data_IF_012933210214
#
_entry.id   IF_012933210214
#
_cell.length_a   1.000
_cell.length_b   1.000
_cell.length_c   1.000
_cell.angle_alpha   90.00
_cell.angle_beta   90.00
_cell.angle_gamma   90.00
#
_symmetry.space_group_name_H-M   'P 1'
#
loop_
_entity.id
_entity.type
_entity.pdbx_description
1 polymer ?
#
# COMPACT_ATOMS: atom_id res chain seq x y z
N UNK A 1 50.68 43.36 -22.76
CA UNK A 1 50.14 43.82 -23.91
C UNK A 1 49.72 44.72 -23.95
N UNK A 2 50.72 45.71 -24.84
CA UNK A 2 50.50 46.79 -24.98
C UNK A 2 49.38 47.09 -25.91
N UNK A 3 48.13 47.85 -25.49
CA UNK A 3 46.79 48.37 -26.36
C UNK A 3 47.11 49.50 -27.10
N UNK A 4 47.99 49.73 -27.19
CA UNK A 4 48.63 51.07 -28.00
C UNK A 4 47.66 51.51 -29.53
N UNK A 5 47.01 50.53 -30.43
CA UNK A 5 45.68 50.98 -31.45
C UNK A 5 44.47 50.89 -31.30
N UNK A 6 44.36 52.18 -31.94
CA UNK A 6 42.76 52.57 -31.97
C UNK A 6 41.67 51.24 -32.42
N UNK A 7 42.46 50.15 -32.77
CA UNK A 7 41.37 49.20 -33.27
C UNK A 7 41.64 47.99 -32.25
N UNK A 8 42.36 48.15 -31.45
CA UNK A 8 42.48 47.51 -30.25
C UNK A 8 41.53 47.97 -29.06
N UNK A 9 41.45 48.85 -28.76
CA UNK A 9 40.68 49.20 -28.04
C UNK A 9 39.09 49.53 -27.84
N UNK A 10 38.62 49.72 -29.84
CA UNK A 10 37.52 49.25 -30.19
C UNK A 10 36.92 47.78 -29.82
N UNK A 11 38.08 46.70 -30.10
CA UNK A 11 37.31 45.55 -30.09
C UNK A 11 37.24 44.89 -28.53
N UNK A 12 38.39 45.60 -27.44
CA UNK A 12 38.49 45.50 -26.06
C UNK A 12 36.91 45.65 -25.87
N UNK A 13 36.29 46.82 -26.05
CA UNK A 13 35.30 47.48 -25.52
C UNK A 13 33.72 46.54 -26.20
N UNK A 14 34.05 46.21 -27.42
CA UNK A 14 32.67 45.23 -28.10
C UNK A 14 32.58 44.00 -27.68
N UNK A 15 34.26 43.31 -27.23
CA UNK A 15 34.36 41.94 -26.51
C UNK A 15 33.75 42.42 -24.81
N UNK A 16 34.09 43.23 -24.33
CA UNK A 16 33.81 43.25 -23.08
C UNK A 16 32.22 43.31 -22.77
N UNK A 17 31.63 44.53 -23.79
CA UNK A 17 30.08 44.99 -23.80
C UNK A 17 29.17 43.23 -24.49
N UNK A 18 29.53 42.40 -25.11
CA UNK A 18 28.79 41.33 -25.60
C UNK A 18 29.89 39.90 -24.62
N UNK A 19 30.42 40.13 -23.64
CA UNK A 19 30.67 39.56 -22.77
C UNK A 19 29.98 39.89 -21.44
N UNK A 20 29.45 41.15 -21.19
CA UNK A 20 28.52 41.71 -19.66
C UNK A 20 27.37 41.17 -20.25
N UNK A 21 26.56 41.16 -21.63
CA UNK A 21 25.22 40.51 -21.99
C UNK A 21 25.23 38.91 -21.89
N UNK A 22 26.22 38.34 -22.39
CA UNK A 22 26.15 36.57 -22.13
C UNK A 22 26.02 36.59 -21.02
N UNK A 23 26.51 37.35 -20.12
CA UNK A 23 26.68 36.46 -18.39
C UNK A 23 25.40 36.99 -18.04
N UNK A 24 24.83 38.48 -18.27
CA UNK A 24 23.24 39.30 -18.10
C UNK A 24 22.11 37.72 -18.67
N UNK A 25 22.41 37.15 -19.99
CA UNK A 25 21.54 36.17 -20.41
C UNK A 25 21.75 35.00 -19.98
N UNK A 26 22.72 34.49 -19.74
CA UNK A 26 23.02 33.42 -18.93
C UNK A 26 22.32 32.99 -16.98
N UNK A 27 22.74 34.59 -16.63
CA UNK A 27 21.94 34.18 -14.94
C UNK A 27 20.60 34.22 -15.68
N UNK A 28 20.52 34.97 -16.19
CA UNK A 28 18.37 35.25 -16.12
C UNK A 28 17.80 33.79 -16.52
N UNK A 29 18.59 33.00 -18.06
CA UNK A 29 18.59 31.78 -18.25
C UNK A 29 18.09 30.66 -17.35
N UNK A 30 19.58 30.58 -16.25
CA UNK A 30 19.72 29.98 -15.25
C UNK A 30 18.71 29.97 -13.93
N UNK A 31 18.32 31.19 -13.92
CA UNK A 31 17.36 31.26 -13.06
C UNK A 31 15.66 31.12 -13.17
N UNK A 32 15.59 30.98 -14.32
CA UNK A 32 14.23 30.79 -15.23
C UNK A 32 14.26 29.25 -15.10
N UNK A 33 15.39 28.73 -15.59
CA UNK A 33 15.53 26.99 -15.77
C UNK A 33 15.31 26.36 -14.41
N UNK A 34 16.12 26.99 -13.45
CA UNK A 34 15.86 26.58 -12.22
C UNK A 34 14.92 26.68 -11.68
N UNK A 35 13.77 27.58 -11.93
CA UNK A 35 12.49 27.73 -11.41
C UNK A 35 11.74 26.62 -11.81
N UNK A 36 11.79 26.60 -13.10
CA UNK A 36 10.76 25.87 -13.93
C UNK A 36 11.17 24.26 -13.76
N UNK A 37 12.73 23.84 -13.62
CA UNK A 37 13.01 23.09 -12.97
C UNK A 37 12.52 22.09 -11.66
N UNK A 38 12.44 23.26 -11.23
CA UNK A 38 11.64 22.65 -8.99
C UNK A 38 10.27 22.86 -9.29
N UNK A 39 9.82 23.46 -10.16
CA UNK A 39 8.08 23.43 -9.92
C UNK A 39 7.97 22.08 -10.74
N UNK A 40 8.65 21.65 -11.74
CA UNK A 40 8.21 20.39 -12.76
C UNK A 40 8.49 19.65 -11.34
N UNK A 41 9.33 19.51 -10.95
CA UNK A 41 9.67 17.98 -9.93
C UNK A 41 9.28 17.90 -9.11
N UNK A 42 8.15 19.07 -8.39
CA UNK A 42 7.32 19.58 -7.29
C UNK A 42 5.75 18.87 -7.79
N UNK A 43 6.06 19.33 -8.99
CA UNK A 43 4.11 18.93 -9.36
C UNK A 43 4.13 17.31 -9.96
N UNK A 44 5.57 16.59 -10.22
CA UNK A 44 5.80 15.64 -10.67
C UNK A 44 5.12 14.77 -9.55
N UNK A 45 5.99 14.91 -8.66
CA UNK A 45 5.84 14.54 -7.50
C UNK A 45 4.64 14.46 -6.77
N UNK A 46 4.13 15.32 -6.79
CA UNK A 46 2.41 15.45 -6.60
C UNK A 46 1.09 14.53 -7.02
N UNK A 47 1.86 14.24 -8.38
CA UNK A 47 0.89 13.54 -9.58
C UNK A 47 1.50 11.98 -8.97
N UNK A 48 2.86 11.92 -8.72
CA UNK A 48 3.13 10.37 -8.38
C UNK A 48 2.33 10.21 -7.30
N UNK A 49 2.68 10.87 -6.43
CA UNK A 49 2.03 10.54 -4.98
C UNK A 49 0.09 10.58 -4.61
N UNK A 50 -0.40 11.34 -5.82
CA UNK A 50 -1.66 11.01 -5.71
C UNK A 50 -2.34 9.79 -7.10
N UNK A 51 -1.58 9.48 -7.44
CA UNK A 51 -1.36 8.32 -8.36
C UNK A 51 -1.61 6.83 -7.09
N UNK A 52 -0.14 7.29 -6.79
CA UNK A 52 0.34 5.81 -5.39
C UNK A 52 -1.12 6.07 -4.94
N UNK A 53 -1.45 6.84 -3.96
CA UNK A 53 -2.77 7.17 -3.24
C UNK A 53 -3.96 6.70 -3.73
N UNK A 54 -4.08 7.11 -4.41
CA UNK A 54 -5.89 6.26 -5.52
C UNK A 54 -5.22 4.92 -5.60
N UNK A 55 -4.56 4.36 -5.93
CA UNK A 55 -3.80 2.82 -5.95
C UNK A 55 -4.53 2.11 -4.34
N UNK A 56 -3.54 2.85 -3.51
CA UNK A 56 -3.56 2.19 -2.30
C UNK A 56 -5.21 2.29 -1.98
N UNK A 57 -5.86 3.57 -1.87
CA UNK A 57 -7.86 3.56 -1.66
C UNK A 57 -8.41 2.08 -2.53
N UNK A 58 -7.86 2.44 -3.79
CA UNK A 58 -8.48 1.30 -4.54
C UNK A 58 -8.23 -0.53 -4.45
N UNK A 59 -7.00 -0.58 -3.45
CA UNK A 59 -6.71 -1.92 -2.95
C UNK A 59 -7.56 -2.04 -1.46
N UNK A 60 -7.47 -0.46 -0.75
CA UNK A 60 -8.76 -0.47 0.78
C UNK A 60 -9.54 -1.18 0.33
N UNK A 61 -10.77 -0.08 -0.66
CA UNK A 61 -11.91 -1.05 -1.00
C UNK A 61 -12.11 -1.81 -1.20
N UNK A 62 -11.24 -2.14 -2.17
CA UNK A 62 -11.80 -3.96 -1.90
C UNK A 62 -11.25 -5.30 -0.98
N UNK A 63 -10.62 -4.61 0.29
CA UNK A 63 -10.70 -5.56 1.25
C UNK A 63 -11.66 -5.14 2.19
N UNK A 64 -12.36 -4.01 1.83
CA UNK A 64 -13.36 -3.42 2.64
C UNK A 64 -14.75 -4.15 2.15
N UNK A 65 -14.58 -4.36 0.60
CA UNK A 65 -15.66 -5.54 0.37
C UNK A 65 -16.14 -6.79 0.44
N UNK A 66 -14.55 -7.30 0.92
CA UNK A 66 -14.27 -8.41 1.04
C UNK A 66 -14.74 -8.64 2.75
N UNK A 67 -14.30 -8.02 3.71
CA UNK A 67 -14.76 -7.77 4.88
C UNK A 67 -16.29 -8.11 5.26
N UNK A 68 -16.52 -6.63 4.26
CA UNK A 68 -18.14 -6.83 4.13
C UNK A 68 -18.87 -7.81 3.47
N UNK A 69 -18.48 -8.83 2.73
CA UNK A 69 -18.79 -9.87 2.38
C UNK A 69 -19.12 -11.04 3.38
N UNK A 70 -17.67 -11.29 4.07
CA UNK A 70 -17.47 -11.81 5.14
C UNK A 70 -18.18 -11.99 6.53
N UNK A 71 -18.31 -11.01 6.70
CA UNK A 71 -19.22 -10.32 8.18
C UNK A 71 -20.86 -10.36 7.42
N UNK A 72 -21.21 -10.16 6.22
CA UNK A 72 -22.53 -10.42 5.59
C UNK A 72 -23.48 -11.36 5.75
N UNK A 73 -22.60 -12.57 5.15
CA UNK A 73 -22.80 -13.81 4.26
C UNK A 73 -23.54 -14.59 5.21
N UNK A 74 -24.77 -14.97 4.74
CA UNK A 74 -25.76 -15.81 5.63
C UNK A 74 -25.08 -17.52 5.67
N UNK A 75 -24.73 -17.75 4.60
CA UNK A 75 -23.60 -18.50 4.58
C UNK A 75 -22.76 -19.13 5.98
N UNK A 76 -21.91 -18.01 6.05
CA UNK A 76 -20.62 -18.06 6.91
C UNK A 76 -21.45 -17.99 8.31
N UNK A 77 -22.43 -16.87 8.48
CA UNK A 77 -23.36 -16.75 9.57
C UNK A 77 -24.15 -18.55 9.92
N UNK A 78 -24.67 -19.52 8.96
CA UNK A 78 -25.30 -20.58 8.97
C UNK A 78 -24.09 -21.51 9.40
N UNK A 79 -22.97 -21.19 9.07
CA UNK A 79 -21.77 -22.27 9.59
C UNK A 79 -21.40 -21.82 10.87
N UNK A 80 -21.37 -20.39 11.29
CA UNK A 80 -21.09 -20.70 13.11
C UNK A 80 -22.22 -20.64 13.99
N UNK A 81 -23.09 -20.70 13.37
CA UNK A 81 -24.56 -21.08 14.11
C UNK A 81 -24.92 -23.14 14.51
N UNK A 82 -24.46 -23.20 13.15
CA UNK A 82 -25.18 -25.26 12.82
C UNK A 82 -23.94 -25.83 13.04
N UNK A 83 -24.29 -27.19 13.49
CA UNK A 83 -23.64 -28.38 13.77
C UNK A 83 -23.40 -28.85 12.01
N UNK A 84 -22.44 -29.46 11.49
CA UNK A 84 -22.22 -30.17 10.63
C UNK A 84 -21.43 -29.54 9.24
N UNK A 85 -20.92 -31.06 8.83
CA UNK A 85 -19.57 -31.18 7.90
C UNK A 85 -19.96 -30.76 6.34
N UNK A 86 -21.04 -30.77 6.33
CA UNK A 86 -21.62 -30.74 4.96
C UNK A 86 -21.81 -29.47 4.59
N UNK A 87 -22.05 -28.09 6.15
CA UNK A 87 -22.12 -27.16 5.87
C UNK A 87 -20.59 -26.73 6.14
N UNK A 88 -20.27 -26.91 7.14
CA UNK A 88 -18.21 -26.32 6.93
C UNK A 88 -17.58 -26.36 5.71
N UNK A 89 -17.67 -27.95 4.76
CA UNK A 89 -17.10 -27.95 3.73
C UNK A 89 -17.42 -26.98 2.69
N UNK A 90 -18.88 -26.69 1.86
CA UNK A 90 -19.30 -25.70 1.45
C UNK A 90 -19.19 -24.33 2.09
N UNK A 91 -19.12 -24.28 2.68
CA UNK A 91 -18.56 -22.80 3.51
C UNK A 91 -17.32 -22.69 3.12
N UNK A 92 -16.75 -23.15 3.31
CA UNK A 92 -14.55 -23.53 3.53
C UNK A 92 -14.56 -23.01 1.73
N UNK A 93 -15.55 -23.97 0.92
CA UNK A 93 -15.46 -23.70 -0.67
C UNK A 93 -15.59 -22.32 -1.01
N UNK A 94 -16.96 -21.62 -0.58
CA UNK A 94 -17.42 -20.71 -1.30
C UNK A 94 -16.50 -18.94 -0.66
N UNK A 95 -15.88 -19.32 0.82
CA UNK A 95 -15.38 -18.48 0.88
C UNK A 95 -13.63 -18.34 0.40
N UNK A 96 -13.11 -19.71 0.13
CA UNK A 96 -11.95 -19.93 -1.02
C UNK A 96 -12.35 -19.10 -1.98
N UNK A 97 -13.35 -19.30 -2.91
CA UNK A 97 -13.72 -18.80 -3.89
C UNK A 97 -13.70 -17.17 -4.22
N UNK A 98 -14.63 -17.19 -2.87
CA UNK A 98 -14.67 -14.98 -2.80
C UNK A 98 -13.28 -14.69 -2.75
N UNK A 99 -12.19 -15.12 -1.83
CA UNK A 99 -10.87 -14.52 -1.64
C UNK A 99 -10.24 -14.82 -2.40
N UNK A 100 -10.30 -15.92 -3.67
CA UNK A 100 -9.79 -15.96 -4.94
C UNK A 100 -9.86 -15.48 -5.87
N UNK A 101 -11.10 -14.77 -5.93
CA UNK A 101 -11.77 -14.08 -6.93
C UNK A 101 -11.96 -12.25 -7.09
N UNK A 102 -11.73 -12.20 -5.37
CA UNK A 102 -11.62 -10.67 -4.97
C UNK A 102 -10.17 -10.22 -5.38
N UNK A 103 -10.54 -8.84 -5.56
CA UNK A 103 -9.22 -7.77 -6.58
C UNK A 103 -8.23 -7.83 -5.37
N UNK A 104 -8.40 -8.05 -4.41
CA UNK A 104 -7.79 -8.41 -2.94
C UNK A 104 -6.97 -9.41 -2.47
N UNK A 105 -7.54 -10.41 -3.27
CA UNK A 105 -6.07 -11.77 -3.29
C UNK A 105 -4.95 -11.40 -2.95
N UNK A 106 -4.25 -10.24 -3.89
CA UNK A 106 -2.86 -10.48 -4.01
C UNK A 106 -2.20 -9.50 -2.94
N UNK A 107 -2.90 -9.58 -1.77
CA UNK A 107 -2.39 -8.63 -1.18
C UNK A 107 -2.82 -9.38 1.12
N UNK A 108 -4.36 -9.93 0.68
CA UNK A 108 -5.02 -11.04 1.64
C UNK A 108 -3.44 -12.15 1.72
N UNK A 109 -2.91 -12.07 2.73
CA UNK A 109 -2.37 -12.89 3.00
C UNK A 109 -3.05 -14.28 4.17
N UNK A 110 -3.89 -14.21 4.38
CA UNK A 110 -4.67 -14.60 4.63
C UNK A 110 -6.61 -14.38 5.55
N UNK A 111 -6.98 -15.55 5.85
CA UNK A 111 -8.47 -14.85 6.32
C UNK A 111 -8.70 -16.12 7.25
N UNK A 112 -9.49 -15.69 8.37
CA UNK A 112 -9.49 -16.44 9.58
C UNK A 112 -11.04 -16.14 9.96
N UNK A 113 -12.16 -17.39 9.83
CA UNK A 113 -13.14 -17.01 10.01
C UNK A 113 -13.26 -18.01 11.38
N UNK A 114 -13.76 -17.53 13.01
CA UNK A 114 -14.09 -18.20 14.01
C UNK A 114 -15.65 -17.55 14.57
N UNK A 115 -15.76 -18.27 15.48
CA UNK A 115 -16.62 -17.82 16.64
C UNK A 115 -16.34 -17.52 17.51
N UNK A 116 -16.49 -16.95 18.54
CA UNK A 116 -16.49 -16.21 19.71
C UNK A 116 -15.27 -17.12 20.69
N UNK A 117 -16.27 -18.27 21.01
CA UNK A 117 -15.49 -19.53 21.32
C UNK A 117 -14.44 -20.10 21.18
N UNK A 118 -14.09 -20.02 19.64
CA UNK A 118 -13.29 -20.27 18.95
C UNK A 118 -13.42 -22.23 18.85
N UNK A 119 -14.33 -22.32 19.09
CA UNK A 119 -14.99 -24.41 18.20
C UNK A 119 -15.13 -24.41 17.10
N UNK A 120 -15.09 -23.25 16.52
CA UNK A 120 -14.87 -23.59 14.91
C UNK A 120 -14.39 -22.66 14.10
N UNK A 121 -13.44 -23.25 13.26
CA UNK A 121 -12.31 -22.32 12.41
C UNK A 121 -12.15 -22.52 10.58
N UNK A 122 -12.95 -21.54 9.78
CA UNK A 122 -11.80 -21.53 8.52
C UNK A 122 -10.59 -20.99 8.15
N UNK A 123 -9.97 -21.40 7.47
CA UNK A 123 -8.59 -20.89 7.33
C UNK A 123 -7.99 -21.17 6.40
N UNK A 124 -8.27 -19.74 5.12
CA UNK A 124 -7.47 -19.80 3.39
C UNK A 124 -6.83 -18.63 3.11
N UNK A 125 -6.48 -18.73 2.28
CA UNK A 125 -5.12 -17.75 2.04
C UNK A 125 -4.64 -17.85 1.02
N UNK A 126 -3.27 -17.07 0.67
CA UNK A 126 -2.40 -17.41 -0.31
C UNK A 126 -1.03 -17.82 0.12
N UNK A 127 -0.86 -17.59 1.92
CA UNK A 127 0.35 -17.71 2.56
C UNK A 127 0.02 -18.95 3.38
N UNK A 128 -0.54 -20.37 3.17
CA UNK A 128 -0.75 -21.13 3.68
C UNK A 128 0.40 -22.10 4.51
N UNK A 129 1.45 -22.39 2.74
CA UNK A 129 2.51 -23.24 3.10
C UNK A 129 3.20 -23.11 4.02
N UNK A 130 3.54 -21.77 4.09
CA UNK A 130 5.00 -21.13 4.74
C UNK A 130 4.26 -21.06 6.47
N UNK A 131 3.37 -21.19 6.99
CA UNK A 131 2.83 -20.46 7.57
C UNK A 131 2.72 -21.70 8.64
N UNK A 132 2.45 -21.25 10.89
CA UNK A 132 2.34 -22.24 11.65
C UNK A 132 0.59 -22.49 11.12
N UNK A 133 0.62 -24.16 11.41
CA UNK A 133 -1.27 -24.64 11.11
C UNK A 133 -1.81 -23.78 12.20
N UNK A 134 -2.70 -23.29 11.61
CA UNK A 134 -3.98 -22.91 12.85
C UNK A 134 -4.78 -23.70 12.83
N UNK A 135 -5.38 -23.96 13.94
CA UNK A 135 -6.49 -25.17 14.79
C UNK A 135 -7.17 -24.55 15.76
N UNK A 136 -8.26 -24.96 15.78
CA UNK A 136 -9.78 -24.52 17.43
C UNK A 136 -8.23 -24.77 18.57
N UNK A 137 -7.38 -25.77 18.34
CA UNK A 137 -6.72 -25.71 19.71
C UNK A 137 -5.99 -24.53 19.94
N UNK A 138 -5.43 -24.21 19.25
CA UNK A 138 -3.53 -22.72 18.92
C UNK A 138 -4.33 -21.66 18.66
N UNK A 139 -5.89 -21.33 18.25
CA UNK A 139 -6.23 -20.35 17.69
C UNK A 139 -6.34 -18.97 18.72
N UNK A 140 -6.31 -19.63 20.17
CA UNK A 140 -6.03 -18.47 21.26
C UNK A 140 -4.57 -18.00 21.64
N UNK A 141 -3.94 -19.16 21.13
CA UNK A 141 -2.02 -18.39 20.90
C UNK A 141 -1.83 -17.32 20.00
N UNK A 142 -2.57 -17.59 18.67
CA UNK A 142 -2.25 -16.67 17.95
C UNK A 142 -2.94 -15.18 17.47
N UNK A 143 -4.68 -15.22 17.82
CA UNK A 143 -5.53 -14.57 18.23
C UNK A 143 -5.63 -13.79 19.42
N UNK A 144 -5.21 -12.73 19.91
CA UNK A 144 -5.75 -12.03 20.78
C UNK A 144 -6.78 -12.12 21.75
N UNK A 145 -6.97 -12.71 22.82
CA UNK A 145 -7.81 -13.38 23.16
C UNK A 145 -9.20 -11.74 23.65
N UNK A 146 -9.01 -10.84 23.83
CA UNK A 146 -9.49 -9.98 23.80
C UNK A 146 -9.84 -9.07 22.20
N UNK A 147 -11.42 -9.17 21.91
CA UNK A 147 -11.42 -8.98 20.80
C UNK A 147 -11.46 -7.08 20.99
N UNK A 148 -11.04 -6.31 19.78
CA UNK A 148 -11.00 -4.84 19.80
C UNK A 148 -11.00 -4.33 18.46
N UNK A 149 -12.28 -3.88 18.07
CA UNK A 149 -12.93 -3.21 17.12
C UNK A 149 -12.07 -2.42 16.10
N UNK A 150 -11.04 -3.26 15.51
CA UNK A 150 -10.33 -2.02 14.99
C UNK A 150 -10.75 -1.54 13.33
N UNK A 151 -11.81 -0.44 13.68
CA UNK A 151 -12.33 0.24 12.08
C UNK A 151 -11.24 0.94 11.48
N UNK A 152 -10.26 1.22 12.14
CA UNK A 152 -9.18 2.05 11.76
C UNK A 152 -8.00 0.70 10.86
N UNK A 153 -7.73 1.70 9.92
CA UNK A 153 -6.41 0.64 9.75
C UNK A 153 -5.39 1.53 10.22
N UNK A 154 -4.87 0.98 11.15
CA UNK A 154 -4.19 1.62 11.71
C UNK A 154 -2.38 1.86 12.76
N UNK A 155 -3.00 0.06 12.76
CA UNK A 155 -1.56 -0.58 13.37
C UNK A 155 -1.02 -1.61 12.25
N UNK A 156 0.33 -1.96 12.29
CA UNK A 156 1.28 -3.07 11.54
C UNK A 156 1.61 -3.38 12.83
N UNK A 157 1.50 -5.09 12.43
CA UNK A 157 1.88 -6.02 13.68
C UNK A 157 2.87 -7.05 13.00
N UNK A 158 3.34 -7.48 13.57
CA UNK A 158 4.62 -8.96 13.42
C UNK A 158 3.28 -9.74 13.08
N UNK A 159 3.75 -10.41 12.05
CA UNK A 159 2.65 -11.70 11.55
C UNK A 159 2.78 -13.20 12.43
N UNK A 160 1.57 -13.34 13.69
CA UNK A 160 1.95 -14.36 14.84
C UNK A 160 2.02 -15.86 13.77
N UNK A 161 1.64 -15.77 12.69
CA UNK A 161 1.56 -16.87 12.21
C UNK A 161 2.90 -17.60 11.06
N UNK A 162 3.28 -16.68 11.27
CA UNK A 162 4.88 -16.76 10.32
C UNK A 162 5.35 -17.04 10.82
N UNK A 163 7.33 -17.83 10.79
CA UNK A 163 7.86 -18.06 10.91
C UNK A 163 9.11 -17.55 11.23
N UNK A 164 9.09 -16.34 10.16
CA UNK A 164 9.93 -15.56 9.64
C UNK A 164 9.05 -13.96 10.50
N UNK A 165 10.15 -13.21 10.45
CA UNK A 165 9.65 -11.51 10.46
C UNK A 165 9.16 -10.92 9.13
N UNK A 166 7.79 -10.65 9.57
CA UNK A 166 7.41 -10.01 8.38
C UNK A 166 6.13 -9.27 9.04
N UNK A 167 5.69 -8.36 8.84
CA UNK A 167 4.75 -7.25 8.94
C UNK A 167 3.17 -7.68 8.30
N UNK A 168 2.22 -7.48 9.15
CA UNK A 168 0.92 -7.41 8.95
C UNK A 168 -0.20 -6.64 8.67
N UNK A 169 -0.93 -6.31 8.56
CA UNK A 169 -2.00 -5.57 9.20
C UNK A 169 -3.01 -6.16 9.44
N UNK A 170 -3.40 -6.78 10.72
CA UNK A 170 -4.81 -7.21 11.45
C UNK A 170 -5.89 -6.60 11.33
N UNK A 171 -6.96 -7.27 10.63
CA UNK A 171 -8.36 -6.82 10.43
C UNK A 171 -8.97 -7.32 10.99
N UNK A 172 -10.22 -6.90 12.21
CA UNK A 172 -10.99 -7.83 12.48
C UNK A 172 -12.00 -7.33 12.67
N UNK A 173 -13.39 -8.10 12.29
CA UNK A 173 -14.82 -7.51 12.30
C UNK A 173 -15.70 -8.84 13.11
N UNK A 174 -16.81 -8.42 13.71
CA UNK A 174 -18.05 -9.39 13.84
C UNK A 174 -19.15 -8.86 12.82
#
# INVERSE_FOLDING_TARGET
MRLNTLKSKITVLTVSFTLLLAILVASFSFFMFRSFALQSQITSTEFNLQFIGAKARQSMIALDSLVRWVTTNSQITTYLETDGVDVALATYDRVKEEVMNNLAQQYVNRIIVTDLQHTKLIHTGQQMAGSRPVTVSNVSTVLPAVFVEDTTWSSITDDPFLLTDSQVLPIRRI
#
